data_IF_980914353177
#
_entry.id   IF_980914353177
#
_cell.length_a   1.000
_cell.length_b   1.000
_cell.length_c   1.000
_cell.angle_alpha   90.00
_cell.angle_beta   90.00
_cell.angle_gamma   90.00
#
_symmetry.space_group_name_H-M   'P 1'
#
loop_
_entity.id
_entity.type
_entity.pdbx_description
1 polymer ?
#
# COMPACT_ATOMS: atom_id res chain seq x y z
N UNK A 1 23.90 14.82 39.25
CA UNK A 1 23.63 16.13 39.16
C UNK A 1 21.89 16.30 38.20
N UNK A 2 21.04 16.80 38.84
CA UNK A 2 19.29 16.73 38.22
C UNK A 2 19.06 17.45 36.80
N UNK A 3 18.51 17.03 36.20
CA UNK A 3 17.66 17.95 35.24
C UNK A 3 16.96 19.32 35.51
N UNK A 4 16.57 19.93 35.07
CA UNK A 4 15.61 21.57 35.87
C UNK A 4 14.51 20.74 35.07
N UNK A 5 13.32 21.10 35.86
CA UNK A 5 12.00 20.52 36.25
C UNK A 5 11.12 21.72 35.69
N UNK A 6 11.51 21.88 34.49
CA UNK A 6 10.80 23.07 33.23
C UNK A 6 10.07 22.52 32.51
N UNK A 7 9.59 21.44 32.47
CA UNK A 7 8.76 20.60 31.52
C UNK A 7 7.39 19.55 31.65
N UNK A 8 7.17 19.72 32.64
CA UNK A 8 6.03 18.49 32.87
C UNK A 8 4.45 19.81 33.83
N UNK A 9 4.22 20.34 33.01
CA UNK A 9 2.98 20.57 33.33
C UNK A 9 1.94 20.69 32.02
N UNK A 10 1.02 19.95 31.43
CA UNK A 10 -0.01 19.93 30.48
C UNK A 10 -0.39 21.13 30.79
N UNK A 11 -0.35 21.93 29.52
CA UNK A 11 -1.05 23.07 29.07
C UNK A 11 -2.82 23.07 29.08
N UNK A 12 -3.06 23.34 30.61
CA UNK A 12 -5.31 23.01 30.40
C UNK A 12 -5.37 24.47 29.90
N UNK A 13 -5.72 24.33 28.61
CA UNK A 13 -6.17 25.47 27.74
C UNK A 13 -7.71 25.86 28.46
N UNK A 14 -8.06 26.50 29.61
CA UNK A 14 -9.02 27.00 29.89
C UNK A 14 -9.85 27.96 29.21
N UNK A 15 -10.69 27.22 28.93
CA UNK A 15 -11.92 28.19 27.65
C UNK A 15 -11.48 29.88 28.46
N UNK A 16 -11.46 30.50 27.57
CA UNK A 16 -12.15 32.07 27.82
C UNK A 16 -12.70 32.41 28.67
N UNK A 17 -13.30 32.71 30.00
CA UNK A 17 -14.48 32.95 30.47
C UNK A 17 -15.73 33.91 30.21
N UNK A 18 -15.98 33.20 29.32
CA UNK A 18 -17.60 33.96 28.55
C UNK A 18 -18.13 35.16 29.70
N UNK A 19 -17.69 36.03 29.82
CA UNK A 19 -18.92 37.00 30.70
C UNK A 19 -20.01 36.40 29.87
N UNK A 20 -20.99 36.45 31.04
CA UNK A 20 -22.78 35.92 30.59
C UNK A 20 -23.04 37.48 30.52
N UNK A 21 -23.67 37.95 29.84
CA UNK A 21 -23.69 39.37 28.89
C UNK A 21 -24.91 38.61 27.72
N UNK A 22 -25.79 38.28 27.50
CA UNK A 22 -26.60 37.61 26.15
C UNK A 22 -27.19 36.69 26.04
N UNK A 23 -28.44 36.73 25.92
CA UNK A 23 -29.28 35.43 25.69
C UNK A 23 -28.90 34.41 25.48
N UNK A 24 -29.51 33.29 25.26
CA UNK A 24 -29.20 31.75 24.89
C UNK A 24 -29.95 31.64 24.04
N UNK A 25 -29.59 31.31 22.41
CA UNK A 25 -30.03 31.50 21.21
C UNK A 25 -29.48 32.10 20.11
N UNK A 26 -28.01 31.47 20.05
CA UNK A 26 -27.54 31.85 18.71
C UNK A 26 -26.98 30.53 18.26
N UNK A 27 -27.84 29.36 17.54
CA UNK A 27 -27.30 28.11 16.84
C UNK A 27 -26.17 28.54 15.75
N UNK A 28 -25.10 27.76 15.70
CA UNK A 28 -24.31 28.48 14.51
C UNK A 28 -24.94 28.49 13.11
N UNK A 29 -24.88 29.93 13.15
CA UNK A 29 -26.19 29.75 11.47
C UNK A 29 -25.69 29.10 10.62
N UNK A 30 -26.55 28.89 9.93
CA UNK A 30 -27.16 27.82 8.38
C UNK A 30 -26.00 27.87 7.81
N UNK A 31 -24.99 28.80 7.38
CA UNK A 31 -23.87 29.72 6.65
C UNK A 31 -22.49 28.75 7.24
N UNK A 32 -22.05 28.45 8.69
CA UNK A 32 -21.19 28.30 9.60
C UNK A 32 -21.76 26.53 8.60
N UNK A 33 -22.83 25.74 9.46
CA UNK A 33 -22.68 24.03 9.00
C UNK A 33 -22.72 24.25 7.31
N UNK A 34 -23.17 24.81 6.94
CA UNK A 34 -23.31 25.07 5.00
C UNK A 34 -21.36 25.09 4.69
N UNK A 35 -20.67 25.79 5.52
CA UNK A 35 -19.40 26.02 5.43
C UNK A 35 -19.11 24.56 5.51
N UNK A 36 -18.84 24.31 6.44
CA UNK A 36 -18.15 23.07 7.32
C UNK A 36 -18.92 21.81 6.42
N UNK A 37 -20.03 21.75 6.23
CA UNK A 37 -20.50 20.60 4.72
C UNK A 37 -19.54 20.61 3.50
N UNK A 38 -19.46 22.13 3.31
CA UNK A 38 -18.85 22.16 1.93
C UNK A 38 -17.23 22.24 2.32
N UNK A 39 -16.52 22.06 3.17
CA UNK A 39 -15.34 21.73 3.33
C UNK A 39 -14.84 20.22 3.87
N UNK A 40 -16.03 19.89 4.04
CA UNK A 40 -16.04 18.01 4.42
C UNK A 40 -16.74 17.20 3.26
N UNK A 41 -16.91 17.75 2.40
CA UNK A 41 -18.12 17.63 0.95
C UNK A 41 -16.73 17.31 -0.37
N UNK A 42 -15.86 15.94 0.17
CA UNK A 42 -15.38 15.35 -0.75
C UNK A 42 -16.59 14.70 -1.97
N UNK A 43 -16.31 15.38 -3.08
CA UNK A 43 -17.64 14.78 -4.33
C UNK A 43 -17.23 13.05 -3.83
N UNK A 44 -18.87 12.45 -4.22
CA UNK A 44 -19.18 11.28 -4.12
C UNK A 44 -18.75 10.69 -5.12
N UNK A 45 -18.11 11.47 -6.54
CA UNK A 45 -17.38 10.75 -7.59
C UNK A 45 -16.28 10.57 -7.50
N UNK A 46 -15.44 11.20 -6.80
CA UNK A 46 -13.97 10.86 -5.79
C UNK A 46 -13.97 10.11 -5.06
N UNK A 47 -14.84 10.09 -4.42
CA UNK A 47 -15.21 8.69 -3.22
C UNK A 47 -15.04 7.78 -4.01
N UNK A 48 -15.91 7.10 -4.90
CA UNK A 48 -16.07 6.20 -6.01
C UNK A 48 -14.89 5.40 -6.62
N UNK A 49 -14.30 6.74 -6.92
CA UNK A 49 -12.72 6.36 -8.03
C UNK A 49 -12.03 5.77 -6.79
N UNK A 50 -12.17 6.80 -5.88
CA UNK A 50 -10.71 5.97 -4.85
C UNK A 50 -11.05 4.23 -3.99
N UNK A 51 -12.61 3.79 -4.40
CA UNK A 51 -12.69 2.50 -3.80
C UNK A 51 -12.18 1.60 -5.23
N UNK A 52 -11.78 2.08 -6.19
CA UNK A 52 -11.29 1.54 -6.98
C UNK A 52 -9.32 1.47 -7.06
N UNK A 53 -8.71 2.13 -6.12
CA UNK A 53 -7.39 2.40 -6.12
C UNK A 53 -6.48 1.62 -5.80
N UNK A 54 -7.39 0.19 -5.20
CA UNK A 54 -6.50 -0.88 -5.00
C UNK A 54 -6.47 -1.87 -6.12
N UNK A 55 -6.80 -1.54 -7.43
CA UNK A 55 -6.54 -2.57 -8.42
C UNK A 55 -5.31 -1.78 -8.90
N UNK A 56 -5.02 -0.51 -8.80
CA UNK A 56 -3.69 0.02 -9.22
C UNK A 56 -2.35 -0.54 -9.05
N UNK A 57 -2.32 -0.85 -8.12
CA UNK A 57 -0.87 -1.59 -7.66
C UNK A 57 -0.72 -3.11 -8.55
N UNK A 58 -2.32 -4.06 -8.24
CA UNK A 58 -2.30 -5.31 -8.40
C UNK A 58 -2.06 -5.26 -10.00
N UNK A 59 -3.26 -4.34 -10.90
CA UNK A 59 -2.76 -4.52 -12.20
C UNK A 59 -1.40 -3.97 -12.54
N UNK A 60 -0.47 -3.03 -11.90
CA UNK A 60 0.49 -3.15 -12.21
C UNK A 60 1.38 -4.02 -12.02
N UNK A 61 1.56 -4.85 -11.24
CA UNK A 61 2.29 -6.39 -10.21
C UNK A 61 1.87 -7.05 -11.45
N UNK A 62 0.10 -7.46 -11.68
CA UNK A 62 0.27 -8.36 -12.88
C UNK A 62 0.65 -8.02 -14.16
N UNK A 63 0.66 -6.96 -14.83
CA UNK A 63 1.05 -6.64 -15.77
C UNK A 63 2.54 -6.31 -15.88
N UNK A 64 3.36 -6.39 -15.33
CA UNK A 64 4.94 -6.53 -15.05
C UNK A 64 5.20 -7.97 -15.07
N UNK A 65 4.60 -8.83 -14.37
CA UNK A 65 5.00 -10.40 -14.23
C UNK A 65 4.39 -10.63 -15.91
N UNK A 66 3.42 -10.45 -16.45
CA UNK A 66 2.61 -11.46 -18.06
C UNK A 66 4.13 -10.73 -18.86
N UNK A 67 4.61 -9.84 -18.51
CA UNK A 67 5.52 -9.06 -19.41
C UNK A 67 6.89 -9.61 -19.48
N UNK A 68 7.51 -9.87 -18.11
CA UNK A 68 8.31 -10.64 -17.66
C UNK A 68 8.72 -12.53 -18.33
N UNK A 69 7.62 -12.56 -17.92
CA UNK A 69 7.27 -14.64 -17.96
C UNK A 69 6.42 -14.87 -19.36
N UNK A 70 5.81 -14.05 -20.04
CA UNK A 70 5.93 -14.46 -21.23
C UNK A 70 6.47 -14.09 -22.21
N UNK A 71 6.96 -12.94 -22.07
CA UNK A 71 8.27 -13.06 -22.86
C UNK A 71 9.54 -13.81 -23.07
N UNK A 72 9.78 -14.10 -21.54
CA UNK A 72 10.86 -15.08 -21.52
C UNK A 72 10.43 -16.60 -21.90
N UNK A 73 9.65 -16.87 -21.69
CA UNK A 73 8.86 -18.00 -22.29
C UNK A 73 8.65 -18.11 -23.96
N UNK A 74 8.65 -17.09 -25.00
CA UNK A 74 8.32 -16.98 -26.14
C UNK A 74 10.22 -17.10 -26.72
N UNK A 75 10.98 -16.22 -25.97
CA UNK A 75 12.10 -15.68 -26.35
C UNK A 75 13.21 -16.93 -26.32
N UNK A 76 12.66 -18.06 -25.12
CA UNK A 76 13.32 -19.12 -24.86
C UNK A 76 12.96 -20.22 -26.15
N UNK A 77 11.49 -19.96 -26.05
CA UNK A 77 10.99 -20.90 -26.81
C UNK A 77 11.52 -20.82 -28.81
N UNK A 78 11.88 -19.59 -29.10
CA UNK A 78 12.33 -19.39 -30.43
C UNK A 78 13.49 -19.28 -30.30
N UNK A 79 14.23 -19.53 -29.45
CA UNK A 79 15.83 -19.74 -29.52
C UNK A 79 16.32 -17.89 -29.64
N UNK A 80 15.83 -16.87 -29.11
CA UNK A 80 16.25 -16.12 -29.37
C UNK A 80 17.04 -15.51 -27.86
N UNK A 81 16.96 -16.50 -26.80
CA UNK A 81 18.00 -15.90 -25.54
C UNK A 81 17.70 -17.34 -25.28
N UNK A 82 19.34 -17.35 -24.43
CA UNK A 82 19.79 -18.65 -23.23
C UNK A 82 18.42 -18.94 -22.59
N UNK A 83 18.02 -20.00 -22.12
CA UNK A 83 16.88 -20.61 -21.45
C UNK A 83 17.58 -20.25 -19.73
N UNK A 84 19.16 -20.27 -19.59
CA UNK A 84 19.84 -20.27 -18.25
C UNK A 84 19.58 -18.74 -18.19
N UNK A 85 18.47 -17.90 -17.17
CA UNK A 85 18.87 -16.58 -17.07
C UNK A 85 19.27 -15.77 -17.89
N UNK A 86 18.40 -15.64 -18.93
CA UNK A 86 19.07 -14.06 -19.60
C UNK A 86 18.46 -12.59 -19.13
N UNK A 87 19.17 -11.71 -19.51
CA UNK A 87 18.02 -10.26 -19.28
C UNK A 87 16.84 -10.42 -18.97
N UNK A 88 15.83 -9.57 -18.59
CA UNK A 88 14.91 -9.33 -18.56
C UNK A 88 14.33 -8.50 -19.95
N UNK A 89 15.42 -7.64 -19.88
CA UNK A 89 15.49 -6.52 -21.36
C UNK A 89 15.62 -7.24 -22.53
N UNK A 90 16.29 -8.67 -22.80
CA UNK A 90 16.88 -9.20 -24.07
C UNK A 90 15.36 -9.89 -24.10
N UNK A 91 15.11 -10.56 -23.52
CA UNK A 91 13.65 -11.32 -23.45
C UNK A 91 12.62 -10.23 -24.31
N UNK A 92 12.24 -8.76 -24.23
CA UNK A 92 12.15 -7.76 -24.57
C UNK A 92 12.39 -7.08 -25.98
N UNK A 93 13.44 -7.52 -26.17
CA UNK A 93 14.21 -7.33 -27.88
C UNK A 93 13.61 -7.14 -28.81
N UNK A 94 13.40 -8.52 -29.37
CA UNK A 94 12.52 -8.98 -30.68
C UNK A 94 11.49 -9.14 -30.86
N UNK A 95 10.79 -9.06 -31.50
CA UNK A 95 8.90 -9.20 -31.87
C UNK A 95 8.91 -11.19 -32.27
N UNK A 96 7.95 -11.36 -31.81
CA UNK A 96 6.94 -10.68 -31.28
C UNK A 96 6.89 -10.12 -29.89
N UNK A 97 7.92 -10.83 -29.15
CA UNK A 97 8.02 -10.13 -27.61
C UNK A 97 7.93 -8.74 -27.15
N UNK A 98 8.37 -8.30 -27.83
CA UNK A 98 8.66 -6.31 -27.35
C UNK A 98 7.56 -5.82 -28.25
N UNK A 99 6.07 -6.21 -28.41
CA UNK A 99 5.43 -5.74 -28.44
C UNK A 99 4.48 -6.25 -27.51
N UNK A 100 4.63 -7.47 -26.99
CA UNK A 100 3.85 -7.88 -26.05
C UNK A 100 4.34 -6.69 -24.48
N UNK A 101 6.02 -7.49 -24.52
CA UNK A 101 6.46 -6.73 -23.50
C UNK A 101 5.78 -4.98 -23.07
N UNK A 102 6.53 -4.14 -24.71
CA UNK A 102 6.24 -2.79 -24.34
C UNK A 102 4.46 -2.39 -23.99
N UNK A 103 3.68 -3.45 -24.44
CA UNK A 103 1.73 -3.18 -23.75
C UNK A 103 2.11 -3.54 -22.60
N UNK A 104 2.05 -4.53 -22.05
CA UNK A 104 2.05 -5.14 -21.05
C UNK A 104 3.38 -3.90 -19.51
N UNK A 105 4.14 -3.54 -19.71
CA UNK A 105 4.93 -2.64 -19.66
C UNK A 105 4.39 -1.11 -19.42
N UNK A 106 3.59 -0.66 -20.72
CA UNK A 106 2.82 0.79 -20.49
C UNK A 106 1.47 0.70 -19.44
N UNK A 107 1.16 -0.84 -19.51
CA UNK A 107 0.01 -0.54 -18.67
C UNK A 107 0.34 -0.99 -17.17
N UNK A 108 1.59 -0.98 -16.93
CA UNK A 108 2.11 -1.34 -15.71
C UNK A 108 2.28 0.09 -15.57
N UNK A 109 2.94 0.71 -16.11
CA UNK A 109 3.12 2.16 -16.17
C UNK A 109 2.11 3.14 -15.54
N UNK A 110 1.17 3.30 -16.64
CA UNK A 110 -0.21 3.79 -16.63
C UNK A 110 -0.90 3.28 -14.91
N UNK A 111 -0.80 1.88 -14.53
CA UNK A 111 -1.19 1.44 -13.25
C UNK A 111 -0.01 1.83 -12.12
N UNK A 112 1.18 1.94 -12.07
CA UNK A 112 1.34 2.49 -11.12
C UNK A 112 1.78 4.22 -11.04
N UNK A 113 1.64 5.37 -12.14
CA UNK A 113 1.61 6.25 -11.96
C UNK A 113 0.22 6.68 -10.99
N UNK A 114 -1.09 5.71 -11.32
CA UNK A 114 -2.33 5.84 -11.14
C UNK A 114 -1.94 5.43 -9.15
N UNK A 115 -1.79 4.63 -9.32
CA UNK A 115 -0.92 3.81 -7.94
C UNK A 115 -0.43 5.39 -6.69
N UNK A 116 0.69 5.79 -7.39
CA UNK A 116 1.51 7.18 -6.84
C UNK A 116 0.74 8.01 -6.47
N UNK A 117 -0.78 8.28 -7.86
CA UNK A 117 -1.42 9.49 -7.29
C UNK A 117 -1.98 9.46 -6.26
N UNK A 118 -2.98 7.92 -6.07
CA UNK A 118 -4.18 7.63 -4.95
C UNK A 118 -3.19 8.32 -3.80
N UNK A 119 -1.91 7.48 -3.53
CA UNK A 119 -1.21 7.79 -1.97
C UNK A 119 -0.80 9.07 -2.04
N UNK A 120 -0.34 9.98 -3.11
CA UNK A 120 -0.42 10.92 -3.04
C UNK A 120 -1.41 12.07 -2.37
N UNK A 121 -3.20 11.58 -2.92
CA UNK A 121 -4.24 12.09 -2.36
C UNK A 121 -4.49 11.65 -1.14
N UNK A 122 -3.60 10.98 -0.86
CA UNK A 122 -3.66 10.15 1.28
C UNK A 122 -3.06 10.63 1.73
N UNK A 123 -1.88 11.11 1.35
CA UNK A 123 -0.80 11.92 1.82
C UNK A 123 -1.35 12.96 2.57
N UNK A 124 -2.32 14.17 0.98
CA UNK A 124 -2.25 15.33 1.45
C UNK A 124 -3.85 15.62 2.51
N UNK A 125 -4.34 14.45 2.49
CA UNK A 125 -5.63 14.49 3.32
C UNK A 125 -4.94 14.33 4.67
N UNK A 126 -3.87 13.47 5.43
CA UNK A 126 -3.94 12.89 6.62
C UNK A 126 -2.84 14.40 6.95
N UNK A 127 -2.18 14.87 6.07
CA UNK A 127 -1.03 16.34 6.34
C UNK A 127 -2.09 17.49 6.86
N UNK A 128 -3.25 18.03 6.86
CA UNK A 128 -3.69 18.49 6.74
C UNK A 128 -3.39 20.35 6.30
N UNK A 129 -4.11 21.28 6.65
CA UNK A 129 -3.65 22.80 5.84
C UNK A 129 -2.56 23.46 6.70
N UNK A 130 -1.97 22.76 7.67
CA UNK A 130 -0.92 23.86 8.71
C UNK A 130 0.14 23.41 8.64
N UNK A 131 0.82 21.74 7.93
CA UNK A 131 2.11 21.36 7.52
C UNK A 131 2.61 21.88 6.01
N UNK A 132 2.97 22.71 5.72
CA UNK A 132 3.15 23.72 4.57
C UNK A 132 4.99 22.42 3.66
N UNK A 133 5.73 22.27 4.48
CA UNK A 133 6.67 22.01 4.33
C UNK A 133 6.78 20.05 4.28
N UNK A 134 5.79 19.12 4.74
CA UNK A 134 5.18 18.06 4.57
C UNK A 134 4.45 18.06 3.35
N UNK A 135 4.13 18.91 2.92
CA UNK A 135 3.06 19.27 1.30
C UNK A 135 4.28 19.42 0.52
N UNK A 136 4.80 20.20 0.25
CA UNK A 136 5.82 20.44 -0.93
C UNK A 136 6.83 19.26 -1.23
N UNK A 137 6.92 18.89 -0.02
CA UNK A 137 7.91 17.46 0.36
C UNK A 137 6.39 16.61 -0.25
N UNK A 138 5.55 15.69 0.23
CA UNK A 138 4.53 15.52 -0.70
C UNK A 138 4.62 15.29 -2.15
N UNK A 139 4.70 16.89 -2.44
CA UNK A 139 4.74 17.61 -4.25
C UNK A 139 5.89 16.38 -5.07
N UNK A 140 7.00 16.73 -4.14
CA UNK A 140 8.47 16.37 -4.85
C UNK A 140 8.29 14.90 -4.77
N UNK A 141 7.88 14.51 -3.74
CA UNK A 141 8.09 12.71 -4.12
C UNK A 141 6.76 11.77 -4.90
N UNK A 142 5.60 12.92 -5.13
CA UNK A 142 4.70 12.63 -6.14
C UNK A 142 5.71 12.47 -7.31
N UNK A 143 6.32 13.45 -8.33
CA UNK A 143 7.01 13.53 -9.21
C UNK A 143 8.27 12.51 -9.29
N UNK A 144 8.97 12.22 -8.60
CA UNK A 144 9.64 10.91 -8.65
C UNK A 144 8.92 10.06 -8.42
N UNK A 145 7.73 9.57 -8.50
CA UNK A 145 7.42 8.29 -8.16
C UNK A 145 6.55 9.00 -9.66
N UNK A 146 5.97 10.07 -10.24
CA UNK A 146 5.87 9.86 -11.61
C UNK A 146 6.97 9.46 -13.44
N UNK A 147 7.92 9.85 -12.35
CA UNK A 147 9.20 10.12 -13.09
C UNK A 147 9.68 8.60 -13.47
N UNK A 148 9.39 7.67 -11.89
CA UNK A 148 9.90 6.04 -12.24
C UNK A 148 8.43 5.58 -12.92
N UNK A 149 7.05 6.22 -13.19
CA UNK A 149 6.52 5.51 -14.20
C UNK A 149 6.70 5.54 -15.48
N UNK A 150 7.02 7.16 -15.97
CA UNK A 150 7.59 7.38 -17.10
C UNK A 150 9.18 6.60 -17.38
N UNK A 151 9.87 6.38 -16.79
CA UNK A 151 11.15 5.10 -16.93
C UNK A 151 10.18 3.96 -17.52
N UNK A 152 9.46 3.19 -16.78
CA UNK A 152 8.42 2.07 -17.02
C UNK A 152 8.13 2.11 -18.22
N UNK A 153 7.71 3.54 -18.73
CA UNK A 153 7.37 3.27 -20.25
C UNK A 153 8.55 3.31 -21.18
N UNK A 154 9.37 4.02 -21.23
CA UNK A 154 10.69 3.89 -21.98
C UNK A 154 11.14 3.03 -22.07
N UNK A 155 11.58 2.05 -20.59
CA UNK A 155 12.07 0.66 -21.18
C UNK A 155 11.35 -0.22 -22.17
N UNK A 156 9.82 -0.24 -21.58
CA UNK A 156 9.10 -0.95 -22.03
C UNK A 156 9.03 -0.68 -24.12
N UNK A 157 9.23 0.51 -24.47
CA UNK A 157 9.21 0.71 -25.78
C UNK A 157 10.37 1.21 -26.78
N UNK A 158 11.61 1.25 -25.92
CA UNK A 158 12.64 1.60 -26.21
C UNK A 158 13.75 0.16 -26.17
N UNK A 159 13.72 -0.39 -27.08
CA UNK A 159 14.56 -2.16 -26.78
C UNK A 159 16.02 -1.25 -26.56
N UNK A 160 16.56 -2.30 -25.72
CA UNK A 160 17.70 -2.19 -25.54
C UNK A 160 19.01 -2.56 -27.33
N UNK A 161 18.81 -3.33 -27.89
CA UNK A 161 19.30 -3.59 -28.77
C UNK A 161 18.98 -2.54 -30.43
N UNK A 162 18.17 -1.74 -29.86
CA UNK A 162 17.85 -0.77 -30.78
C UNK A 162 18.24 0.65 -30.18
N UNK A 163 18.01 1.27 -29.52
CA UNK A 163 18.18 2.53 -28.53
C UNK A 163 18.57 2.18 -27.25
N UNK A 164 19.86 1.64 -26.89
CA UNK A 164 20.54 1.48 -25.63
C UNK A 164 20.12 2.72 -24.91
N UNK A 165 20.58 3.91 -25.45
CA UNK A 165 20.88 5.27 -24.68
C UNK A 165 19.73 5.48 -23.72
N UNK A 166 18.47 5.56 -24.64
CA UNK A 166 17.06 5.92 -24.26
C UNK A 166 16.71 4.76 -23.58
N UNK A 167 16.69 3.50 -23.82
CA UNK A 167 16.64 2.36 -22.82
C UNK A 167 17.08 2.38 -21.31
N UNK A 168 18.84 2.69 -21.50
CA UNK A 168 19.68 2.92 -20.04
C UNK A 168 18.93 4.18 -19.45
N UNK A 169 18.26 5.33 -19.70
CA UNK A 169 17.99 6.75 -19.51
C UNK A 169 16.42 6.40 -18.48
N UNK A 170 15.50 5.04 -19.21
CA UNK A 170 14.53 4.83 -18.84
C UNK A 170 14.52 3.85 -17.64
N UNK A 171 15.74 3.12 -17.57
CA UNK A 171 16.39 2.05 -16.50
C UNK A 171 16.49 2.93 -15.33
N UNK A 172 17.42 3.83 -15.24
CA UNK A 172 18.10 4.84 -14.17
C UNK A 172 16.50 5.72 -13.74
N UNK A 173 15.76 6.19 -14.66
CA UNK A 173 15.01 6.78 -14.07
C UNK A 173 13.57 5.75 -13.48
N UNK A 174 13.69 4.98 -14.15
CA UNK A 174 12.92 3.85 -12.95
C UNK A 174 13.13 3.75 -11.82
N UNK A 175 14.29 2.72 -11.89
CA UNK A 175 15.03 1.76 -10.61
C UNK A 175 14.94 2.92 -9.48
N UNK A 176 16.02 4.26 -9.79
CA UNK A 176 16.63 5.18 -9.16
C UNK A 176 14.95 6.30 -8.48
N UNK A 177 13.96 6.36 -9.35
CA UNK A 177 12.78 7.31 -8.81
C UNK A 177 12.10 6.25 -8.15
N UNK A 178 12.10 5.15 -8.48
CA UNK A 178 11.35 4.54 -7.63
C UNK A 178 11.52 3.98 -6.20
N UNK A 179 13.04 3.95 -5.59
CA UNK A 179 13.42 3.31 -4.71
C UNK A 179 13.44 5.20 -3.96
N UNK A 180 13.87 6.21 -4.48
CA UNK A 180 13.77 7.39 -3.69
C UNK A 180 12.21 7.36 -3.27
N UNK A 181 10.93 7.45 -4.07
CA UNK A 181 9.97 7.40 -4.22
C UNK A 181 9.76 6.64 -3.05
N UNK A 182 10.03 5.21 -2.58
CA UNK A 182 9.28 4.58 -1.27
C UNK A 182 10.37 5.26 0.24
N UNK A 183 11.27 5.78 0.06
CA UNK A 183 11.81 6.59 0.90
C UNK A 183 11.25 7.67 1.11
N UNK A 184 10.86 8.56 0.75
CA UNK A 184 10.00 9.85 0.76
C UNK A 184 9.15 9.26 0.85
N UNK A 185 8.35 8.00 0.86
CA UNK A 185 6.54 7.82 1.20
C UNK A 185 6.88 7.30 2.72
N UNK A 186 8.08 6.41 2.56
CA UNK A 186 7.87 5.75 4.08
C UNK A 186 8.35 7.05 5.51
N UNK A 187 9.32 8.03 5.09
CA UNK A 187 9.26 8.82 5.55
C UNK A 187 8.37 10.04 6.22
N UNK A 188 7.20 10.42 4.95
CA UNK A 188 6.41 10.71 5.53
C UNK A 188 5.14 9.45 6.30
N UNK A 189 4.55 8.20 5.78
CA UNK A 189 4.31 7.89 7.03
C UNK A 189 4.89 7.81 8.41
N UNK A 190 6.48 7.70 8.67
CA UNK A 190 6.97 8.01 9.99
C UNK A 190 6.36 9.30 10.50
N UNK A 191 6.04 10.66 9.76
CA UNK A 191 6.14 12.15 9.94
C UNK A 191 4.96 11.80 10.89
N UNK A 192 3.64 11.15 9.54
CA UNK A 192 2.34 11.49 9.94
C UNK A 192 1.98 10.14 10.85
N UNK A 193 3.20 9.22 11.87
CA UNK A 193 2.88 8.26 12.68
C UNK A 193 1.43 7.41 12.81
N UNK A 194 1.50 6.47 12.45
CA UNK A 194 0.24 5.66 12.18
C UNK A 194 -1.04 6.27 11.25
N UNK A 195 -1.25 7.44 11.04
CA UNK A 195 -2.55 8.00 10.21
C UNK A 195 -2.36 7.46 8.77
N UNK A 196 -1.57 6.62 8.14
CA UNK A 196 -1.34 6.29 6.90
C UNK A 196 -1.75 4.58 7.18
N UNK A 197 -0.80 4.19 7.67
CA UNK A 197 -0.20 2.73 7.96
C UNK A 197 0.60 2.42 9.51
N UNK A 198 0.25 1.20 9.70
CA UNK A 198 1.40 1.28 11.57
C UNK A 198 2.69 0.61 11.10
N UNK A 199 3.37 1.48 11.98
CA UNK A 199 4.84 1.80 11.50
C UNK A 199 5.57 0.30 11.37
N UNK A 200 5.02 -0.63 12.10
CA UNK A 200 5.77 -1.93 11.97
C UNK A 200 5.91 -2.12 10.29
N UNK A 201 4.44 -2.16 9.78
CA UNK A 201 4.55 -2.58 8.37
C UNK A 201 5.24 -1.26 7.78
N UNK A 202 5.96 0.20 7.75
CA UNK A 202 7.05 0.85 7.32
C UNK A 202 8.49 0.14 7.61
N UNK A 203 8.90 0.48 8.78
CA UNK A 203 9.73 -0.51 8.91
C UNK A 203 10.03 -1.38 8.06
N UNK A 204 9.28 -2.56 7.95
CA UNK A 204 9.37 -3.68 7.68
C UNK A 204 10.15 -3.48 5.69
N UNK A 205 8.77 -2.53 5.22
CA UNK A 205 8.88 -1.78 4.13
C UNK A 205 10.50 -0.61 3.78
N UNK A 206 11.20 -0.16 5.07
CA UNK A 206 11.97 0.24 5.06
C UNK A 206 13.32 -0.85 4.91
N UNK A 207 13.73 -1.77 5.37
CA UNK A 207 14.35 -2.67 4.99
C UNK A 207 14.35 -3.19 3.78
N UNK A 208 13.03 -3.77 3.24
CA UNK A 208 12.93 -4.14 1.84
C UNK A 208 13.88 -2.95 1.03
N UNK A 209 13.08 -1.77 1.03
CA UNK A 209 13.58 -0.42 0.10
C UNK A 209 15.00 -1.05 -0.19
N UNK A 210 15.66 -0.96 1.16
CA UNK A 210 17.55 -1.26 1.52
C UNK A 210 17.97 -2.32 1.02
N UNK A 211 16.74 -3.61 1.04
CA UNK A 211 17.55 -4.57 0.37
C UNK A 211 17.54 -4.49 -1.57
N UNK A 212 16.60 -3.68 -1.61
CA UNK A 212 16.18 -3.49 -3.03
C UNK A 212 17.47 -2.19 -3.39
N UNK A 213 17.85 -1.00 -2.88
CA UNK A 213 19.17 -0.14 -3.01
C UNK A 213 20.05 -1.08 -3.10
N UNK A 214 20.47 -2.25 -2.19
CA UNK A 214 21.78 -2.90 -2.30
C UNK A 214 21.82 -4.06 -3.45
N UNK A 215 20.97 -4.62 -3.81
CA UNK A 215 20.56 -4.97 -5.24
C UNK A 215 21.19 -4.47 -6.33
N UNK A 216 19.99 -3.13 -6.40
CA UNK A 216 20.43 -1.98 -7.23
C UNK A 216 21.84 -1.32 -7.37
N UNK A 217 22.51 -1.34 -6.14
CA UNK A 217 23.90 -1.17 -6.49
C UNK A 217 24.57 -2.29 -7.38
N UNK A 218 24.82 -3.64 -6.13
CA UNK A 218 25.35 -4.54 -6.74
C UNK A 218 25.24 -4.82 -8.74
N UNK A 219 23.86 -4.66 -9.00
CA UNK A 219 23.22 -4.60 -10.60
C UNK A 219 24.10 -4.11 -11.38
N UNK A 220 24.55 -2.24 -10.72
CA UNK A 220 24.56 -1.46 -11.38
C UNK A 220 26.38 -1.49 -11.19
N UNK A 221 27.01 -2.12 -10.39
CA UNK A 221 28.45 -2.38 -10.40
C UNK A 221 28.71 -3.49 -11.37
N UNK A 222 27.89 -4.70 -11.54
CA UNK A 222 28.11 -6.07 -12.53
C UNK A 222 28.27 -5.39 -13.53
N UNK A 223 26.81 -4.62 -14.41
CA UNK A 223 26.68 -3.94 -15.59
C UNK A 223 27.53 -3.24 -15.76
N UNK A 224 28.26 -2.57 -15.14
CA UNK A 224 28.98 -1.32 -15.74
C UNK A 224 30.80 -1.57 -15.23
N UNK A 225 30.72 -2.09 -14.05
CA UNK A 225 31.90 -2.20 -13.73
C UNK A 225 32.73 -3.72 -14.25
N UNK A 226 31.84 -4.36 -14.18
CA UNK A 226 32.08 -5.96 -14.35
C UNK A 226 33.10 -6.58 -13.86
N UNK A 227 33.29 -6.77 -12.91
CA UNK A 227 34.34 -7.23 -11.46
C UNK A 227 34.52 -8.78 -11.54
N UNK A 228 33.58 -9.41 -12.34
CA UNK A 228 33.92 -10.51 -12.30
C UNK A 228 34.26 -11.22 -14.09
N UNK A 229 34.58 -10.48 -14.49
CA UNK A 229 35.34 -10.52 -15.67
C UNK A 229 36.71 -11.07 -15.51
N UNK A 230 36.79 -12.23 -16.12
CA UNK A 230 38.30 -12.78 -15.98
C UNK A 230 39.32 -11.95 -16.93
N UNK A 231 40.41 -12.02 -16.77
CA UNK A 231 41.48 -10.81 -17.40
C UNK A 231 42.89 -12.05 -17.37
N UNK A 232 42.59 -12.73 -18.47
CA UNK A 232 44.13 -14.00 -18.28
C UNK A 232 45.55 -12.97 -19.14
N UNK A 233 46.26 -12.62 -17.93
CA UNK A 233 47.49 -11.96 -18.20
C UNK A 233 47.63 -10.46 -17.96
N UNK A 234 46.41 -10.19 -16.97
CA UNK A 234 46.18 -8.48 -16.64
C UNK A 234 45.48 -8.22 -17.92
N UNK A 235 45.00 -8.44 -19.10
CA UNK A 235 44.79 -7.82 -19.83
C UNK A 235 43.16 -7.70 -19.83
N UNK A 236 42.41 -6.83 -20.17
CA UNK A 236 40.83 -6.38 -20.21
C UNK A 236 40.72 -7.62 -21.52
N UNK A 237 39.81 -8.55 -21.53
CA UNK A 237 39.09 -8.89 -22.68
C UNK A 237 38.37 -8.27 -23.23
N UNK A 238 38.24 -8.54 -24.94
CA UNK A 238 37.41 -7.97 -26.02
C UNK A 238 35.91 -8.17 -25.86
N UNK A 239 34.85 -7.42 -25.24
CA UNK A 239 33.70 -7.66 -25.72
C UNK A 239 33.33 -8.02 -26.62
N UNK A 240 32.55 -9.42 -26.91
CA UNK A 240 31.90 -9.88 -28.14
C UNK A 240 30.70 -8.94 -28.76
N UNK A 241 30.83 -8.78 -30.10
CA UNK A 241 29.71 -8.21 -30.70
C UNK A 241 28.28 -9.03 -30.73
N UNK A 242 26.97 -8.67 -30.36
CA UNK A 242 26.39 -9.48 -30.12
C UNK A 242 25.14 -9.12 -31.29
N UNK A 243 24.61 -9.95 -32.27
CA UNK A 243 23.63 -9.63 -32.81
C UNK A 243 21.98 -9.47 -32.21
N UNK A 244 21.73 -8.14 -32.62
CA UNK A 244 20.71 -7.51 -32.52
C UNK A 244 20.80 -7.12 -30.32
N UNK A 245 22.43 -6.74 -29.97
CA UNK A 245 22.34 -6.47 -28.88
C UNK A 245 21.85 -7.52 -27.99
N UNK A 246 21.62 -8.96 -28.26
CA UNK A 246 20.97 -9.48 -26.96
C UNK A 246 22.81 -10.41 -26.83
N UNK A 247 23.31 -10.45 -24.82
CA UNK A 247 24.48 -10.47 -24.37
C UNK A 247 24.50 -12.35 -24.53
N UNK A 248 25.06 -13.12 -25.17
CA UNK A 248 24.95 -14.43 -25.19
C UNK A 248 26.57 -15.17 -24.47
N UNK A 249 26.46 -15.98 -23.92
CA UNK A 249 28.35 -16.10 -22.95
C UNK A 249 27.97 -17.53 -22.70
N UNK A 250 28.67 -18.36 -23.63
CA UNK A 250 29.47 -20.07 -23.54
C UNK A 250 29.68 -19.78 -22.02
N UNK A 251 29.94 -21.19 -21.29
CA UNK A 251 30.38 -21.30 -20.18
C UNK A 251 31.70 -20.91 -19.97
N UNK A 252 32.88 -20.96 -20.81
CA UNK A 252 33.91 -20.63 -21.23
C UNK A 252 34.44 -19.48 -21.27
N UNK A 253 33.29 -18.42 -21.60
CA UNK A 253 33.57 -16.99 -21.29
C UNK A 253 33.98 -16.29 -20.36
N UNK A 254 34.93 -15.42 -20.45
CA UNK A 254 35.35 -14.76 -19.28
C UNK A 254 34.76 -13.65 -18.71
N UNK A 255 33.36 -13.69 -19.78
CA UNK A 255 32.44 -12.38 -19.11
C UNK A 255 31.16 -13.71 -18.44
N UNK A 256 30.84 -14.57 -18.55
CA UNK A 256 30.00 -15.68 -17.96
C UNK A 256 29.79 -15.54 -16.95
N UNK A 257 30.77 -15.15 -15.66
CA UNK A 257 30.39 -15.47 -14.07
C UNK A 257 29.68 -13.78 -13.62
N UNK A 258 30.11 -12.92 -15.14
CA UNK A 258 29.66 -11.34 -14.83
C UNK A 258 28.34 -11.12 -15.03
N UNK A 259 27.76 -11.89 -16.11
CA UNK A 259 26.83 -11.60 -16.82
C UNK A 259 25.73 -12.55 -16.27
N UNK A 260 25.95 -13.57 -15.74
CA UNK A 260 24.89 -14.45 -14.72
C UNK A 260 24.60 -13.56 -13.36
N UNK A 261 25.73 -12.86 -12.73
CA UNK A 261 25.84 -12.08 -11.80
C UNK A 261 24.58 -10.59 -12.13
N UNK A 262 24.80 -10.53 -12.92
CA UNK A 262 24.25 -9.29 -13.75
C UNK A 262 22.32 -9.71 -14.27
N UNK A 263 22.59 -10.42 -14.58
CA UNK A 263 21.10 -10.92 -15.25
C UNK A 263 20.18 -11.39 -13.76
N UNK A 264 20.98 -12.79 -12.93
CA UNK A 264 20.91 -12.97 -11.75
C UNK A 264 20.22 -11.83 -10.95
N UNK A 265 20.80 -10.36 -10.58
CA UNK A 265 20.79 -9.02 -9.79
C UNK A 265 19.33 -8.62 -10.34
N UNK A 266 18.93 -8.58 -11.70
CA UNK A 266 17.95 -7.95 -12.50
C UNK A 266 17.01 -8.59 -12.28
N UNK A 267 16.29 -9.79 -11.99
CA UNK A 267 15.70 -10.79 -11.76
C UNK A 267 15.22 -10.45 -10.32
N UNK A 268 16.10 -10.58 -9.65
CA UNK A 268 15.86 -10.56 -8.17
C UNK A 268 15.73 -9.43 -7.74
N UNK A 269 16.16 -8.05 -8.28
CA UNK A 269 15.47 -6.47 -8.17
C UNK A 269 14.39 -6.41 -8.79
N UNK A 270 13.79 -6.76 -9.81
CA UNK A 270 12.63 -6.84 -10.57
C UNK A 270 11.68 -7.56 -9.65
N UNK A 271 11.80 -8.48 -9.14
CA UNK A 271 10.86 -9.17 -8.12
C UNK A 271 10.29 -8.80 -7.12
N UNK A 272 11.70 -8.18 -6.24
CA UNK A 272 11.44 -7.29 -5.02
C UNK A 272 10.66 -6.09 -5.04
N UNK A 273 11.17 -5.26 -6.42
CA UNK A 273 10.62 -3.94 -6.82
C UNK A 273 8.69 -4.38 -6.58
N UNK A 274 8.47 -5.52 -7.47
CA UNK A 274 6.87 -5.67 -7.64
C UNK A 274 6.29 -6.81 -6.23
N UNK A 275 7.19 -6.97 -5.79
CA UNK A 275 6.75 -7.47 -4.33
C UNK A 275 6.68 -5.98 -3.29
N UNK A 276 7.20 -5.09 -3.49
CA UNK A 276 7.05 -3.70 -2.74
C UNK A 276 6.03 -2.61 -3.35
N UNK A 277 5.85 -2.92 -4.44
CA UNK A 277 4.77 -2.32 -5.42
C UNK A 277 3.69 -3.14 -4.77
N UNK A 278 3.22 -4.22 -4.75
CA UNK A 278 2.53 -5.21 -3.99
C UNK A 278 2.10 -4.77 -2.64
N UNK A 279 2.72 -4.72 -1.93
CA UNK A 279 2.86 -3.75 -0.56
C UNK A 279 2.12 -2.62 -0.82
N UNK A 280 1.94 -1.36 -1.35
CA UNK A 280 0.93 -0.62 -1.33
C UNK A 280 -0.73 -0.64 -1.48
N UNK A 281 -0.98 -1.84 -2.39
CA UNK A 281 -2.73 -2.65 -1.62
C UNK A 281 -3.08 -2.31 -0.20
N UNK A 282 -2.01 -1.88 0.80
CA UNK A 282 -2.08 -2.51 2.23
C UNK A 282 -2.69 -0.90 2.68
N UNK A 283 -2.24 0.35 2.02
CA UNK A 283 -2.63 1.49 1.82
C UNK A 283 -3.55 1.81 1.32
N UNK A 284 -3.88 1.43 0.11
CA UNK A 284 -4.79 1.51 -0.39
C UNK A 284 -6.07 0.81 0.44
N UNK A 285 -5.92 0.00 0.86
CA UNK A 285 -7.63 -0.72 1.76
C UNK A 285 -8.10 0.18 2.49
N UNK A 286 -7.31 1.13 3.14
CA UNK A 286 -8.33 2.01 4.12
C UNK A 286 -9.04 2.59 3.58
N UNK A 287 -8.97 2.84 2.11
CA UNK A 287 -10.01 3.63 1.39
C UNK A 287 -11.23 2.83 1.45
N UNK A 288 -11.43 1.67 1.58
CA UNK A 288 -12.84 0.85 1.52
C UNK A 288 -13.59 1.19 2.55
N UNK A 289 -13.22 0.91 3.82
CA UNK A 289 -13.96 1.08 4.88
C UNK A 289 -14.42 2.05 5.59
N UNK A 290 -13.86 3.62 5.24
CA UNK A 290 -14.38 4.70 5.48
C UNK A 290 -15.96 5.31 4.36
N UNK A 291 -16.18 4.49 3.60
CA UNK A 291 -17.36 4.24 3.10
C UNK A 291 -18.19 3.69 3.50
N UNK A 292 -17.88 2.46 3.79
CA UNK A 292 -18.93 1.83 4.58
C UNK A 292 -19.28 2.69 5.90
N UNK A 293 -18.79 3.00 6.42
CA UNK A 293 -18.80 4.21 7.77
C UNK A 293 -20.17 5.30 7.44
N UNK A 294 -19.29 6.11 6.50
CA UNK A 294 -20.36 7.12 5.94
C UNK A 294 -21.36 7.25 5.42
N UNK A 295 -21.51 5.68 4.58
CA UNK A 295 -22.74 5.17 4.03
C UNK A 295 -23.63 5.19 5.33
N UNK A 296 -22.74 4.12 6.36
CA UNK A 296 -24.10 4.06 7.26
C UNK A 296 -24.45 5.10 8.12
N UNK A 297 -23.53 5.92 8.26
CA UNK A 297 -24.18 7.03 8.86
C UNK A 297 -25.00 8.14 8.17
N UNK A 298 -25.12 8.51 7.13
CA UNK A 298 -26.05 8.83 6.36
C UNK A 298 -27.17 8.55 6.04
N UNK A 299 -27.17 6.79 5.92
CA UNK A 299 -29.05 6.23 6.28
C UNK A 299 -29.45 6.12 7.83
N UNK A 300 -28.36 6.26 8.60
CA UNK A 300 -28.91 6.37 10.05
C UNK A 300 -29.48 8.37 10.14
N UNK A 301 -28.74 8.73 10.00
CA UNK A 301 -28.92 10.36 9.84
C UNK A 301 -30.41 10.93 8.70
N UNK A 302 -30.56 9.61 7.76
CA UNK A 302 -31.75 9.52 6.34
C UNK A 302 -33.05 9.42 7.26
N UNK A 303 -33.08 8.17 8.11
CA UNK A 303 -33.99 7.33 9.01
C UNK A 303 -34.53 8.29 9.93
N UNK A 304 -33.51 9.14 10.63
CA UNK A 304 -34.13 10.17 11.43
C UNK A 304 -34.64 11.25 11.24
N UNK A 305 -34.35 11.66 9.89
CA UNK A 305 -35.18 12.73 8.91
C UNK A 305 -36.83 12.46 8.41
N UNK A 306 -36.93 11.94 9.36
CA UNK A 306 -38.79 11.51 8.79
C UNK A 306 -39.47 12.96 8.54
N UNK A 307 -40.09 13.37 8.21
CA UNK A 307 -41.06 14.43 7.27
C UNK A 307 -41.54 15.31 7.95
N UNK A 308 -41.53 14.84 9.06
CA UNK A 308 -42.10 16.61 10.45
C UNK A 308 -41.51 15.55 11.53
N UNK A 309 -40.50 16.84 12.31
CA UNK A 309 -40.23 17.04 13.68
C UNK A 309 -38.94 18.23 13.70
N UNK A 310 -38.77 18.93 14.31
CA UNK A 310 -37.62 19.69 14.40
C UNK A 310 -36.51 19.68 14.55
N UNK A 311 -35.18 19.77 13.93
CA UNK A 311 -33.84 19.72 14.21
C UNK A 311 -33.52 19.94 15.11
N UNK A 312 -32.97 19.48 16.61
CA UNK A 312 -31.13 19.43 16.85
C UNK A 312 -31.84 18.93 18.07
N UNK A 313 -30.61 18.02 18.78
CA UNK A 313 -30.42 17.55 20.29
C UNK A 313 -29.94 15.90 20.44
N UNK A 314 -29.93 15.47 19.58
CA UNK A 314 -29.73 14.17 19.48
C UNK A 314 -28.07 13.52 19.77
N UNK A 315 -27.74 14.35 18.96
CA UNK A 315 -26.49 14.13 19.02
C UNK A 315 -24.84 14.19 20.07
N UNK A 316 -25.14 14.91 21.36
CA UNK A 316 -24.23 15.09 22.18
C UNK A 316 -24.52 13.97 23.12
N UNK A 317 -25.70 13.56 23.49
CA UNK A 317 -25.85 12.54 24.67
C UNK A 317 -25.44 11.02 24.12
N UNK A 318 -25.43 10.71 23.22
CA UNK A 318 -25.38 9.27 21.98
C UNK A 318 -23.59 8.84 22.66
N UNK A 319 -23.04 9.44 23.11
CA UNK A 319 -21.54 8.93 22.95
C UNK A 319 -20.89 8.98 24.98
N UNK A 320 -21.69 9.36 25.76
CA UNK A 320 -21.31 9.56 26.90
C UNK A 320 -22.16 9.06 27.96
N UNK A 321 -23.65 8.36 28.09
CA UNK A 321 -24.79 7.62 28.45
C UNK A 321 -24.82 6.23 28.21
N UNK A 322 -23.54 5.51 28.19
CA UNK A 322 -23.93 4.08 28.35
C UNK A 322 -23.57 3.38 29.83
N UNK A 323 -24.55 3.41 30.41
CA UNK A 323 -24.17 2.73 31.81
C UNK A 323 -23.99 1.63 32.61
N UNK A 324 -23.09 1.11 31.01
CA UNK A 324 -22.33 0.00 31.26
C UNK A 324 -20.45 -0.25 31.14
N UNK A 325 -20.33 1.48 31.01
CA UNK A 325 -18.69 1.80 31.04
C UNK A 325 -18.00 2.13 32.29
N UNK A 326 -18.63 2.26 33.14
CA UNK A 326 -19.10 2.85 34.83
C UNK A 326 -17.92 1.88 36.15
N UNK A 327 -17.68 0.88 35.37
CA UNK A 327 -16.86 0.02 36.38
C UNK A 327 -15.84 -0.33 35.70
N UNK A 328 -14.32 0.18 35.61
CA UNK A 328 -12.63 -0.75 35.79
C UNK A 328 -12.32 1.07 36.00
N UNK A 329 -12.30 1.47 37.02
CA UNK A 329 -10.65 2.33 37.70
C UNK A 329 -10.44 2.07 38.81
N UNK A 330 -10.01 0.72 39.26
CA UNK A 330 -9.08 0.51 40.42
C UNK A 330 -7.95 -0.38 40.28
N UNK A 331 -6.88 0.17 39.88
CA UNK A 331 -5.77 -0.61 39.78
C UNK A 331 -5.51 -1.27 41.43
N UNK A 332 -5.11 -2.37 41.38
CA UNK A 332 -3.87 -2.91 42.02
C UNK A 332 -2.68 -3.50 41.29
N UNK A 333 -1.51 -2.50 41.56
CA UNK A 333 -0.06 -3.68 40.78
C UNK A 333 -0.02 -5.52 41.05
N UNK A 334 0.08 -5.94 39.78
CA UNK A 334 0.93 -6.99 39.51
C UNK A 334 1.33 -7.25 37.88
N UNK A 335 2.25 -7.98 37.98
CA UNK A 335 2.73 -9.52 36.90
C UNK A 335 2.85 -9.46 35.58
N UNK A 336 3.61 -9.09 34.87
CA UNK A 336 3.25 -9.43 33.45
C UNK A 336 2.85 -11.14 33.59
N UNK A 337 2.31 -11.55 33.01
CA UNK A 337 2.15 -13.42 32.24
C UNK A 337 0.92 -12.68 30.99
N UNK A 338 1.63 -13.77 30.12
CA UNK A 338 1.10 -13.88 28.40
C UNK A 338 0.24 -15.16 28.58
N UNK A 339 -0.84 -14.98 27.23
CA UNK A 339 -1.70 -15.96 27.23
C UNK A 339 -3.09 -15.67 27.82
N UNK A 340 -4.20 -15.05 26.84
CA UNK A 340 -5.66 -15.73 26.51
C UNK A 340 -6.28 -14.20 26.31
N UNK A 341 -6.35 -14.26 24.66
CA UNK A 341 -7.42 -13.57 24.33
C UNK A 341 -7.31 -14.39 23.12
N UNK A 342 -8.37 -15.97 23.21
CA UNK A 342 -8.88 -16.17 22.40
C UNK A 342 -10.30 -16.47 22.83
N UNK A 343 -11.81 -16.04 22.36
CA UNK A 343 -13.06 -16.36 23.08
C UNK A 343 -13.75 -15.51 23.62
N UNK A 344 -14.56 -15.04 22.55
CA UNK A 344 -15.86 -14.01 23.07
C UNK A 344 -16.54 -13.79 21.78
N UNK A 345 -17.29 -13.93 20.74
CA UNK A 345 -18.69 -15.02 21.10
C UNK A 345 -19.37 -13.28 20.77
N UNK A 346 -20.20 -13.36 19.44
CA UNK A 346 -21.11 -12.07 19.20
C UNK A 346 -22.56 -12.29 19.47
N UNK A 347 -23.21 -11.66 20.19
CA UNK A 347 -24.84 -12.16 20.66
C UNK A 347 -25.65 -12.28 19.28
N UNK A 348 -26.80 -13.45 19.30
CA UNK A 348 -27.47 -13.26 18.62
C UNK A 348 -28.53 -12.58 18.59
N UNK A 349 -29.11 -11.94 17.89
CA UNK A 349 -30.20 -11.23 17.94
C UNK A 349 -31.74 -12.23 17.59
N UNK A 350 -32.40 -11.84 18.98
CA UNK A 350 -34.05 -13.01 18.84
C UNK A 350 -35.19 -11.40 18.36
N UNK A 351 -35.74 -11.58 17.22
CA UNK A 351 -37.12 -11.47 17.20
C UNK A 351 -38.15 -12.33 17.43
N UNK A 352 -39.07 -11.73 18.41
CA UNK A 352 -40.24 -12.66 18.52
C UNK A 352 -41.43 -11.54 19.13
N UNK A 353 -42.53 -10.58 18.26
CA UNK A 353 -43.37 -10.62 18.91
C UNK A 353 -44.69 -11.23 17.52
N UNK A 354 -45.88 -11.85 18.21
CA UNK A 354 -46.57 -12.12 18.07
C UNK A 354 -47.47 -13.19 18.44
N UNK A 355 -48.03 -13.36 19.27
CA UNK A 355 -49.51 -14.27 19.89
C UNK A 355 -49.79 -14.88 18.62
N UNK A 356 -49.92 -16.48 18.85
CA UNK A 356 -51.50 -17.37 18.31
C UNK A 356 -51.17 -18.58 19.01
N UNK A 357 -52.37 -18.59 20.12
CA UNK A 357 -52.75 -20.55 20.45
C UNK A 357 -52.48 -21.71 19.33
N UNK A 358 -51.62 -22.79 19.98
CA UNK A 358 -52.44 -23.92 19.58
C UNK A 358 -50.83 -24.74 20.14
N UNK A 359 -52.03 -26.25 21.06
CA UNK A 359 -51.31 -26.93 21.60
C UNK A 359 -50.97 -27.95 20.55
N UNK A 360 -49.55 -28.66 21.19
CA UNK A 360 -49.28 -29.90 21.25
C UNK A 360 -47.93 -30.58 21.14
N UNK A 361 -48.05 -31.20 22.32
CA UNK A 361 -47.44 -32.12 22.98
C UNK A 361 -45.55 -32.16 22.51
N UNK A 362 -44.92 -32.10 23.27
CA UNK A 362 -43.66 -33.02 23.67
C UNK A 362 -43.88 -34.88 23.20
N UNK A 363 -42.83 -35.20 22.99
CA UNK A 363 -41.77 -35.90 24.29
C UNK A 363 -40.34 -36.42 23.57
N UNK A 364 -39.66 -37.05 24.63
CA UNK A 364 -38.51 -37.66 24.62
C UNK A 364 -37.27 -36.92 23.80
N UNK A 365 -36.04 -37.26 24.36
CA UNK A 365 -34.76 -38.07 25.41
C UNK A 365 -33.72 -37.65 25.95
N UNK A 366 -33.26 -37.83 26.89
CA UNK A 366 -32.64 -37.41 28.12
C UNK A 366 -30.96 -37.48 27.68
N UNK A 367 -30.05 -36.73 28.10
CA UNK A 367 -28.52 -37.27 28.49
C UNK A 367 -28.83 -38.65 29.30
N UNK A 368 -27.40 -39.39 28.98
CA UNK A 368 -27.00 -39.99 29.90
C UNK A 368 -25.33 -40.00 29.84
N UNK A 369 -24.63 -39.31 31.02
CA UNK A 369 -23.18 -39.46 31.22
C UNK A 369 -22.49 -41.06 30.94
N UNK A 370 -21.59 -41.62 30.45
CA UNK A 370 -20.55 -42.82 29.98
C UNK A 370 -20.15 -42.59 29.02
N UNK A 371 -18.70 -42.55 28.89
CA UNK A 371 -17.79 -42.82 28.33
C UNK A 371 -17.48 -42.46 26.44
N UNK A 372 -16.34 -41.90 26.39
CA UNK A 372 -15.60 -41.48 25.15
C UNK A 372 -15.86 -42.80 23.87
N UNK A 373 -16.01 -42.14 22.86
CA UNK A 373 -15.88 -42.95 21.59
C UNK A 373 -15.58 -41.37 20.70
N UNK A 374 -14.57 -41.39 19.91
CA UNK A 374 -14.07 -40.51 18.59
C UNK A 374 -14.68 -41.70 17.13
N UNK A 375 -15.80 -40.82 16.51
CA UNK A 375 -15.73 -41.65 15.00
C UNK A 375 -15.13 -40.35 14.50
N UNK A 376 -14.16 -40.46 13.51
CA UNK A 376 -14.23 -39.64 12.51
C UNK A 376 -14.70 -40.58 10.93
N UNK A 377 -15.67 -39.65 10.17
CA UNK A 377 -16.10 -40.32 8.77
C UNK A 377 -17.49 -38.85 8.00
N UNK A 378 -17.15 -38.12 7.33
CA UNK A 378 -17.89 -38.14 5.91
C UNK A 378 -17.27 -36.88 5.31
#
# INVERSE_FOLDING_TARGET
MPIPSKWSKPILITPPEFRDSGSPSELPSASLLALIRRQSAVSPRFLKAMCHAIYAPLICVVSLLISFFVCYGIAVGNDHVDAWLPYISDCGNLPPESCIFGTFMAIGAFAWALTVYYLHRQILRRCGSQNSRLVIFAYFILLLGWLSALGILVVGNFQEGNVLAAHDAGAFTFFFGFVFYCFGYYAICLALRNQIVHQSYTFIRIILNIVILAILIFHMICLFAEPFVQSPGGLTPTKPDFENGIERYDVDSPFYNNHIATTLSEWILALLMLLEIATFVIDLWDYKDYRTVTQSASEIVGFTAGPSGPITAAYDNALFDDPQMKEVHATPAYGYDSDTIYRKGLPRVTMTSLDRNQAYRDPYISRDRDGYTFDAQY
#
